data_IF_279688017974
#
_entry.id   IF_279688017974
#
_cell.length_a   1.000
_cell.length_b   1.000
_cell.length_c   1.000
_cell.angle_alpha   90.00
_cell.angle_beta   90.00
_cell.angle_gamma   90.00
#
_symmetry.space_group_name_H-M   'P 1'
#
loop_
_entity.id
_entity.type
_entity.pdbx_description
1 polymer ?
#
# COMPACT_ATOMS: atom_id res chain seq x y z
N UNK A 1 9.20 -1.19 13.97
CA UNK A 1 9.06 -2.52 12.87
C UNK A 1 7.69 -2.73 13.13
N UNK A 2 7.11 -3.61 11.85
CA UNK A 2 5.45 -4.00 12.08
C UNK A 2 5.17 -4.99 12.68
N UNK A 3 3.71 -4.65 13.19
CA UNK A 3 3.21 -5.95 14.41
C UNK A 3 3.06 -7.39 13.20
N UNK A 4 3.86 -8.31 14.09
CA UNK A 4 3.79 -9.79 13.46
C UNK A 4 2.75 -10.32 12.50
N UNK A 5 1.57 -10.05 13.40
CA UNK A 5 0.02 -10.72 13.08
C UNK A 5 -0.23 -9.92 11.62
N UNK A 6 0.51 -9.01 11.02
CA UNK A 6 0.16 -8.30 9.54
C UNK A 6 0.42 -8.86 8.38
N UNK A 7 1.43 -9.93 8.83
CA UNK A 7 1.79 -11.28 7.60
C UNK A 7 0.64 -12.27 7.20
N UNK A 8 -0.28 -12.58 8.46
CA UNK A 8 -1.59 -13.30 8.38
C UNK A 8 -2.71 -12.45 8.20
N UNK A 9 -3.06 -11.54 7.86
CA UNK A 9 -4.06 -10.49 7.23
C UNK A 9 -4.13 -11.27 5.58
N UNK A 10 -5.50 -11.51 5.60
CA UNK A 10 -5.62 -11.58 4.21
C UNK A 10 -5.64 -10.94 2.96
N UNK A 11 -5.56 -9.82 3.07
CA UNK A 11 -5.44 -8.56 2.34
C UNK A 11 -3.66 -8.53 2.26
N UNK A 12 -2.88 -8.96 2.94
CA UNK A 12 -1.16 -9.04 2.60
C UNK A 12 -1.38 -10.20 2.37
N UNK A 13 -1.67 -11.39 2.18
CA UNK A 13 -1.58 -12.46 1.30
C UNK A 13 -2.15 -12.51 0.01
N UNK A 14 -3.21 -12.12 -0.10
CA UNK A 14 -3.68 -11.22 -1.54
C UNK A 14 -2.45 -10.72 -2.00
N UNK A 15 -2.16 -9.15 -1.44
CA UNK A 15 -1.05 -8.83 -2.16
C UNK A 15 0.28 -9.57 -2.52
N UNK A 16 0.51 -10.03 -1.70
CA UNK A 16 1.94 -10.96 -1.65
C UNK A 16 1.77 -11.88 -3.23
N UNK A 17 0.31 -12.64 -3.24
CA UNK A 17 0.03 -13.41 -4.42
C UNK A 17 0.53 -12.40 -5.67
N UNK A 18 -0.11 -11.54 -5.61
CA UNK A 18 -0.51 -10.22 -6.76
C UNK A 18 1.29 -10.20 -7.13
N UNK A 19 1.66 -10.08 -6.16
CA UNK A 19 3.42 -9.71 -6.45
C UNK A 19 3.97 -10.74 -7.06
N UNK A 20 3.93 -12.12 -7.29
CA UNK A 20 4.66 -13.08 -7.15
C UNK A 20 3.68 -13.50 -8.42
N UNK A 21 2.49 -13.41 -9.06
CA UNK A 21 1.90 -13.60 -10.62
C UNK A 21 2.63 -12.27 -11.23
N UNK A 22 2.79 -11.45 -10.96
CA UNK A 22 3.48 -10.19 -11.84
C UNK A 22 4.68 -10.78 -12.53
N UNK A 23 5.84 -11.53 -11.32
CA UNK A 23 7.18 -12.14 -11.62
C UNK A 23 6.65 -13.46 -12.46
N UNK A 24 5.88 -13.48 -12.60
CA UNK A 24 5.59 -15.31 -13.36
C UNK A 24 5.37 -14.92 -14.48
N UNK A 25 4.34 -13.69 -14.82
CA UNK A 25 4.22 -13.45 -15.74
C UNK A 25 5.15 -12.15 -16.86
N UNK A 26 5.92 -11.85 -16.36
CA UNK A 26 6.84 -10.12 -16.78
C UNK A 26 8.36 -10.79 -16.23
N UNK A 27 8.88 -11.52 -15.26
CA UNK A 27 9.82 -11.75 -14.72
C UNK A 27 10.92 -12.82 -15.68
N UNK A 28 9.89 -13.58 -16.93
CA UNK A 28 10.55 -14.07 -18.17
C UNK A 28 11.04 -13.15 -18.82
N UNK A 29 10.63 -12.23 -19.41
CA UNK A 29 10.86 -11.52 -20.61
C UNK A 29 12.48 -10.93 -20.66
N UNK A 30 12.90 -11.14 -21.52
CA UNK A 30 13.99 -10.89 -22.03
C UNK A 30 14.43 -9.28 -21.87
N UNK A 31 13.18 -8.76 -22.07
CA UNK A 31 13.60 -7.12 -21.76
C UNK A 31 13.60 -6.35 -20.43
N UNK A 32 14.40 -6.86 -19.75
CA UNK A 32 14.65 -6.12 -18.18
C UNK A 32 13.28 -6.81 -17.30
N UNK A 33 14.38 -7.16 -16.31
CA UNK A 33 13.69 -7.45 -14.74
C UNK A 33 12.39 -6.39 -14.59
N UNK A 34 11.28 -6.38 -14.39
CA UNK A 34 10.43 -5.74 -13.50
C UNK A 34 10.67 -5.51 -12.22
N UNK A 35 10.96 -4.43 -11.74
CA UNK A 35 11.16 -3.70 -10.72
C UNK A 35 10.47 -3.42 -9.61
N UNK A 36 10.30 -3.92 -8.18
CA UNK A 36 8.89 -3.85 -7.45
C UNK A 36 8.88 -2.15 -6.89
N UNK A 37 9.54 -1.55 -7.31
CA UNK A 37 9.44 -0.03 -7.19
C UNK A 37 8.59 0.63 -8.13
N UNK A 38 8.88 -0.01 -9.32
CA UNK A 38 7.78 0.30 -10.49
C UNK A 38 6.57 0.11 -10.47
N UNK A 39 6.52 -1.43 -9.72
CA UNK A 39 4.81 -2.21 -9.24
C UNK A 39 4.44 -1.26 -8.15
N UNK A 40 5.04 -1.05 -6.92
CA UNK A 40 4.50 -0.35 -6.04
C UNK A 40 3.90 1.03 -6.21
N UNK A 41 2.70 1.33 -5.51
CA UNK A 41 2.43 2.36 -5.75
C UNK A 41 2.59 3.03 -4.44
N UNK A 42 2.86 4.75 -4.58
CA UNK A 42 3.83 5.57 -3.98
C UNK A 42 2.59 5.44 -2.53
N UNK A 43 2.95 5.64 -1.31
CA UNK A 43 2.12 6.17 -0.65
C UNK A 43 0.49 7.15 -0.83
N UNK A 44 0.67 8.73 -1.73
CA UNK A 44 -0.03 9.39 -2.34
C UNK A 44 -1.11 8.74 -3.37
N UNK A 45 -0.24 7.57 -4.01
CA UNK A 45 -1.30 7.41 -5.14
C UNK A 45 -1.98 6.42 -4.16
N UNK A 46 -1.75 5.62 -3.13
CA UNK A 46 -2.78 4.41 -2.01
C UNK A 46 -3.92 5.79 -1.61
N UNK A 47 -3.43 6.99 -1.11
CA UNK A 47 -4.66 7.57 -0.57
C UNK A 47 -5.39 8.12 -1.73
N UNK A 48 -5.08 8.35 -2.59
CA UNK A 48 -6.17 9.17 -3.94
C UNK A 48 -7.10 7.78 -4.31
N UNK A 49 -6.29 6.62 -4.02
CA UNK A 49 -7.50 5.43 -4.76
C UNK A 49 -8.47 5.48 -3.85
N UNK A 50 -7.85 5.42 -2.23
CA UNK A 50 -8.77 5.29 -1.24
C UNK A 50 -9.98 6.44 -1.40
N UNK A 51 -9.78 7.49 -1.78
CA UNK A 51 -10.39 8.32 -2.11
C UNK A 51 -11.32 8.79 -2.57
N UNK A 52 -11.12 8.35 -4.52
CA UNK A 52 -12.15 7.80 -5.21
C UNK A 52 -12.83 6.55 -5.01
N UNK A 53 -12.14 5.25 -4.22
CA UNK A 53 -13.30 4.34 -4.06
C UNK A 53 -14.44 4.75 -2.90
N UNK A 54 -13.53 4.93 -2.29
CA UNK A 54 -14.87 5.71 -0.34
C UNK A 54 -15.53 6.69 -1.18
N UNK A 55 -15.46 7.88 -2.05
CA UNK A 55 -16.44 8.61 -2.71
C UNK A 55 -15.63 10.02 -1.99
N UNK A 56 -15.21 9.96 -0.46
CA UNK A 56 -14.40 11.06 0.23
C UNK A 56 -13.61 12.02 0.11
N UNK A 57 -13.92 13.03 0.81
CA UNK A 57 -12.39 14.16 1.00
C UNK A 57 -11.19 13.62 0.91
N UNK A 58 -10.12 13.77 -0.17
CA UNK A 58 -9.22 13.70 0.52
C UNK A 58 -8.34 14.66 2.37
N UNK A 59 -9.03 15.53 2.59
CA UNK A 59 -9.33 15.28 4.36
C UNK A 59 -9.36 14.47 4.51
N UNK A 60 -10.77 13.55 4.54
CA UNK A 60 -11.14 13.01 5.18
C UNK A 60 -10.52 11.59 5.27
N UNK A 61 -9.82 11.40 4.15
CA UNK A 61 -8.94 10.45 4.00
C UNK A 61 -7.90 10.37 5.21
N UNK A 62 -7.51 11.79 5.11
CA UNK A 62 -5.91 11.98 6.37
C UNK A 62 -6.28 12.22 7.49
N UNK A 63 -7.57 12.41 7.95
CA UNK A 63 -8.44 12.36 8.74
C UNK A 63 -8.45 11.30 9.77
N UNK A 64 -9.52 10.35 8.72
CA UNK A 64 -9.53 8.68 9.20
C UNK A 64 -7.95 7.89 9.45
N UNK A 65 -7.09 8.39 8.42
CA UNK A 65 -5.96 7.42 8.60
C UNK A 65 -4.84 8.17 9.77
N UNK A 66 -4.91 9.14 10.22
CA UNK A 66 -4.62 10.05 11.27
C UNK A 66 -5.55 9.25 12.52
N UNK A 67 -6.60 8.87 12.93
CA UNK A 67 -7.28 8.38 14.19
C UNK A 67 -6.63 7.49 13.83
N UNK A 68 -6.88 6.21 13.12
CA UNK A 68 -6.39 4.77 12.96
C UNK A 68 -4.92 4.64 13.26
N UNK A 69 -4.27 5.52 13.14
CA UNK A 69 -2.43 6.18 13.75
C UNK A 69 -2.97 6.13 15.04
N UNK A 70 -2.85 6.59 15.89
CA UNK A 70 -3.05 7.04 17.31
C UNK A 70 -4.15 6.41 18.18
N UNK A 71 -5.04 5.66 17.40
CA UNK A 71 -5.21 4.42 18.11
C UNK A 71 -4.55 3.20 18.02
N UNK A 72 -3.41 3.15 17.24
CA UNK A 72 -2.22 1.66 17.42
C UNK A 72 -3.26 1.01 16.37
N UNK A 73 -3.80 1.33 15.93
CA UNK A 73 -4.57 0.47 14.36
C UNK A 73 -3.73 0.26 13.04
N UNK A 74 -2.93 1.59 13.09
CA UNK A 74 -2.08 1.72 11.87
C UNK A 74 -0.65 2.24 12.10
N UNK A 75 0.28 1.32 11.75
CA UNK A 75 1.52 2.30 11.86
C UNK A 75 2.20 2.72 10.11
N UNK A 76 1.90 4.26 10.68
CA UNK A 76 2.66 4.48 8.70
C UNK A 76 4.04 4.87 8.81
N UNK A 77 4.66 4.35 7.68
CA UNK A 77 5.73 5.44 7.39
C UNK A 77 6.03 6.18 7.98
N UNK A 78 7.35 7.24 8.37
CA UNK A 78 7.70 8.37 8.69
C UNK A 78 7.00 9.54 6.89
N UNK A 79 7.23 8.96 5.74
CA UNK A 79 7.04 8.98 4.74
C UNK A 79 5.17 8.79 3.76
N UNK A 80 5.26 8.51 4.93
CA UNK A 80 3.45 8.94 4.57
C UNK A 80 2.16 9.86 5.21
N UNK A 81 3.38 10.81 6.44
CA UNK A 81 2.90 11.66 7.08
C UNK A 81 3.11 13.00 6.57
N UNK A 82 3.83 13.13 5.42
CA UNK A 82 4.04 14.33 4.84
C UNK A 82 3.15 14.15 3.72
N UNK A 83 2.05 14.92 3.43
CA UNK A 83 1.55 15.04 2.12
C UNK A 83 2.19 16.03 1.18
N UNK A 84 3.75 16.43 1.19
CA UNK A 84 4.78 16.44 0.04
C UNK A 84 5.03 15.65 -1.44
#
# INVERSE_FOLDING_TARGET
>A
MRPFHCVEDPGFIIISQVLLDIRARYGRLPVGKVRAENILPCANTVKRRIQTLAGISRSEVATRLAAAGARGELAFSPDLRTDR
#
